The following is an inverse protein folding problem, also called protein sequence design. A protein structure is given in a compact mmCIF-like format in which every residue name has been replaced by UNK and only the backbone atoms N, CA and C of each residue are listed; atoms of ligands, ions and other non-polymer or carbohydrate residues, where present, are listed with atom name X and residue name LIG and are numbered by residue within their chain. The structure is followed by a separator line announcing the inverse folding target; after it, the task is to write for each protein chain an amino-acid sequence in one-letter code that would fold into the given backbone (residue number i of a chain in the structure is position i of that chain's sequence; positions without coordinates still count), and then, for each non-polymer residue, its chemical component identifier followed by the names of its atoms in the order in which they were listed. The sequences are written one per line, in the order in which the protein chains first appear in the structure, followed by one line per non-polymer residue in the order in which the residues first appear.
data_IF_442606091571
#
_entry.id   IF_442606091571
#
_cell.length_a   1.000
_cell.length_b   1.000
_cell.length_c   1.000
_cell.angle_alpha   90.00
_cell.angle_beta   90.00
_cell.angle_gamma   90.00
#
_symmetry.space_group_name_H-M   'P 1'
#
loop_
_entity.id
_entity.type
_entity.pdbx_description
1 polymer ?
#
# COMPACT_ATOMS: atom_id res chain seq x y z
N UNK A 1 -8.37 -9.23 -45.43
CA UNK A 1 -7.41 -8.49 -45.93
C UNK A 1 -6.25 -8.63 -44.97
N UNK A 2 -5.06 -8.96 -45.95
CA UNK A 2 -3.80 -9.14 -45.52
C UNK A 2 -2.86 -8.09 -44.48
N UNK A 3 -3.09 -8.47 -43.43
CA UNK A 3 -2.04 -7.55 -42.18
C UNK A 3 -1.13 -7.02 -42.68
N UNK A 4 -0.96 -5.80 -43.95
CA UNK A 4 -0.42 -5.30 -43.87
C UNK A 4 0.55 -4.14 -43.04
N UNK A 5 1.96 -4.74 -42.56
CA UNK A 5 2.52 -3.92 -41.29
C UNK A 5 2.23 -2.34 -41.78
N UNK A 6 1.55 -1.92 -40.91
CA UNK A 6 1.40 -0.05 -41.22
C UNK A 6 3.07 0.46 -40.59
N UNK A 7 3.39 1.91 -40.98
CA UNK A 7 4.61 2.45 -40.95
C UNK A 7 4.88 2.48 -39.06
N UNK A 8 6.44 2.68 -39.22
CA UNK A 8 7.30 2.76 -38.10
C UNK A 8 7.00 3.66 -37.05
N UNK A 9 6.17 4.43 -37.83
CA UNK A 9 5.51 6.37 -37.02
C UNK A 9 4.48 6.39 -35.95
N UNK A 10 3.18 5.23 -35.99
CA UNK A 10 2.20 4.83 -35.28
C UNK A 10 2.30 4.06 -34.15
N UNK A 11 3.24 4.06 -33.91
CA UNK A 11 4.08 2.97 -32.76
C UNK A 11 4.21 4.21 -31.19
N UNK A 12 4.03 5.04 -31.03
CA UNK A 12 4.33 5.72 -29.90
C UNK A 12 3.06 5.88 -29.35
N UNK A 13 3.61 5.90 -27.86
CA UNK A 13 2.23 5.87 -26.85
C UNK A 13 1.82 7.56 -26.77
N UNK A 14 0.38 7.56 -26.71
CA UNK A 14 0.17 8.89 -27.35
C UNK A 14 -0.99 9.26 -25.48
N UNK A 15 -1.30 8.27 -25.82
CA UNK A 15 -1.98 8.27 -24.14
C UNK A 15 -2.64 7.07 -23.84
N UNK A 16 -2.64 6.85 -21.88
CA UNK A 16 -3.50 5.88 -21.78
C UNK A 16 -4.84 6.20 -21.02
N UNK A 17 -5.90 5.48 -21.48
CA UNK A 17 -7.66 5.42 -21.48
C UNK A 17 -7.82 4.94 -20.24
N UNK A 18 -8.78 5.21 -19.18
CA UNK A 18 -9.78 4.33 -18.91
C UNK A 18 -11.42 4.61 -19.13
N UNK A 19 -11.82 3.68 -19.90
CA UNK A 19 -13.66 3.23 -20.17
C UNK A 19 -13.90 2.26 -20.09
N UNK A 20 -15.29 2.54 -20.56
CA UNK A 20 -15.79 0.88 -20.23
C UNK A 20 -16.37 -0.18 -21.29
N UNK A 21 -16.80 -1.33 -21.79
CA UNK A 21 -17.14 -2.12 -22.43
C UNK A 21 -18.41 -1.88 -22.28
N UNK A 22 -19.28 -1.53 -23.21
CA UNK A 22 -20.78 -0.95 -22.97
C UNK A 22 -21.57 -1.88 -23.57
N UNK A 23 -22.99 -2.43 -23.38
CA UNK A 23 -23.79 -3.24 -24.19
C UNK A 23 -23.51 -4.91 -23.97
N UNK A 24 -23.14 -4.89 -22.66
CA UNK A 24 -22.35 -6.41 -22.78
C UNK A 24 -23.75 -7.37 -22.30
N UNK A 25 -25.02 -7.02 -22.07
CA UNK A 25 -26.46 -7.78 -21.82
C UNK A 25 -26.79 -8.12 -23.45
N UNK A 26 -26.11 -7.65 -24.49
CA UNK A 26 -26.44 -8.25 -25.91
C UNK A 26 -25.40 -9.29 -26.24
N UNK A 27 -24.12 -9.68 -25.35
CA UNK A 27 -22.96 -10.96 -25.77
C UNK A 27 -23.10 -11.53 -24.55
N UNK A 28 -22.78 -13.00 -24.79
CA UNK A 28 -22.10 -14.14 -24.07
C UNK A 28 -20.94 -14.18 -23.13
N UNK A 29 -20.07 -13.15 -23.82
CA UNK A 29 -18.72 -13.51 -23.98
C UNK A 29 -17.94 -13.14 -22.56
N UNK A 30 -17.22 -14.17 -22.25
CA UNK A 30 -16.41 -14.13 -20.11
C UNK A 30 -15.25 -13.47 -20.83
N UNK A 31 -15.00 -12.66 -19.64
CA UNK A 31 -13.90 -11.55 -19.29
C UNK A 31 -13.72 -11.82 -18.09
N UNK A 32 -11.98 -12.13 -18.72
CA UNK A 32 -10.89 -12.73 -17.36
C UNK A 32 -10.60 -11.32 -16.94
N UNK A 33 -9.82 -11.58 -15.61
CA UNK A 33 -9.07 -10.21 -15.00
C UNK A 33 -8.02 -10.01 -15.67
N UNK A 34 -7.69 -8.75 -16.31
CA UNK A 34 -6.13 -8.48 -17.23
C UNK A 34 -6.27 -8.87 -18.56
N UNK A 35 -6.80 -9.64 -19.08
CA UNK A 35 -6.77 -10.20 -20.19
C UNK A 35 -6.85 -9.04 -21.53
N UNK A 36 -6.34 -9.14 -22.43
CA UNK A 36 -5.69 -8.44 -23.49
C UNK A 36 -7.30 -8.55 -24.21
N UNK A 37 -7.83 -7.66 -25.06
CA UNK A 37 -8.92 -7.60 -26.05
C UNK A 37 -8.58 -6.93 -27.13
N UNK A 38 -9.45 -7.65 -28.15
CA UNK A 38 -9.55 -7.47 -29.68
C UNK A 38 -10.16 -5.78 -29.47
N UNK A 39 -9.93 -5.16 -30.92
CA UNK A 39 -10.82 -4.20 -30.69
C UNK A 39 -11.18 -4.01 -32.21
N UNK A 40 -12.34 -4.17 -33.10
CA UNK A 40 -12.83 -4.48 -34.25
C UNK A 40 -13.52 -3.26 -34.63
N UNK A 41 -13.01 -2.22 -35.57
CA UNK A 41 -14.21 -1.17 -36.25
C UNK A 41 -15.42 -2.01 -37.06
N UNK A 42 -15.86 -1.18 -36.85
CA UNK A 42 -17.34 -1.45 -37.30
C UNK A 42 -17.92 -0.64 -38.58
N UNK A 43 -17.45 0.07 -39.29
CA UNK A 43 -17.61 1.11 -40.24
C UNK A 43 -19.44 1.01 -40.78
N UNK A 44 -19.62 -0.37 -41.05
CA UNK A 44 -21.19 -0.40 -41.24
C UNK A 44 -21.92 -1.09 -40.38
N UNK A 45 -22.05 -0.47 -38.90
CA UNK A 45 -22.91 -0.88 -37.57
C UNK A 45 -24.19 0.51 -38.39
N UNK A 46 -25.06 0.08 -38.22
CA UNK A 46 -26.57 0.52 -38.52
C UNK A 46 -26.68 1.95 -37.68
N UNK A 47 -26.64 1.44 -36.42
CA UNK A 47 -26.45 2.42 -35.28
C UNK A 47 -25.78 3.26 -35.29
N UNK A 48 -24.32 3.20 -35.36
CA UNK A 48 -23.10 4.22 -35.24
C UNK A 48 -22.14 3.75 -35.93
N UNK A 49 -21.73 4.55 -36.77
CA UNK A 49 -20.74 4.52 -37.80
C UNK A 49 -19.02 4.40 -37.22
N UNK A 50 -19.05 5.04 -36.23
CA UNK A 50 -17.67 5.18 -35.54
C UNK A 50 -17.55 3.35 -34.37
N UNK A 51 -18.69 3.09 -34.17
CA UNK A 51 -18.82 1.36 -33.61
C UNK A 51 -17.25 0.90 -33.67
N UNK A 52 -16.95 0.40 -31.79
CA UNK A 52 -16.03 -0.07 -31.74
C UNK A 52 -16.12 -1.43 -31.41
N UNK A 53 -16.06 -2.26 -31.84
CA UNK A 53 -16.59 -4.05 -30.99
C UNK A 53 -15.68 -4.21 -30.06
N UNK A 54 -15.42 -4.81 -28.75
CA UNK A 54 -14.84 -5.38 -28.50
C UNK A 54 -14.97 -7.14 -28.32
N UNK A 55 -13.82 -7.43 -28.42
CA UNK A 55 -13.69 -9.20 -28.60
C UNK A 55 -13.02 -9.66 -27.95
N UNK A 56 -13.33 -10.36 -26.42
CA UNK A 56 -12.09 -11.39 -25.65
C UNK A 56 -10.87 -11.85 -26.49
N UNK A 57 -10.14 -12.31 -25.69
CA UNK A 57 -8.60 -12.64 -26.45
C UNK A 57 -9.33 -14.06 -27.52
N UNK A 58 -10.37 -15.12 -27.09
CA UNK A 58 -10.61 -15.58 -28.01
C UNK A 58 -11.63 -15.28 -29.03
N UNK A 59 -11.94 -13.96 -29.71
CA UNK A 59 -12.01 -12.93 -30.36
C UNK A 59 -13.87 -13.37 -30.44
N UNK A 60 -14.57 -13.73 -29.48
CA UNK A 60 -15.90 -13.78 -28.60
C UNK A 60 -16.25 -12.13 -28.45
N UNK A 61 -17.15 -11.40 -29.01
CA UNK A 61 -17.66 -10.52 -28.77
C UNK A 61 -18.35 -10.16 -27.46
N UNK A 62 -18.07 -8.97 -26.85
CA UNK A 62 -17.67 -8.60 -25.26
C UNK A 62 -18.89 -7.19 -24.98
N UNK A 63 -18.77 -6.72 -26.32
CA UNK A 63 -19.44 -5.34 -26.20
C UNK A 63 -19.05 -4.30 -27.24
N UNK A 64 -19.53 -3.05 -26.91
CA UNK A 64 -18.47 -2.27 -27.61
C UNK A 64 -18.14 -0.59 -27.16
N UNK A 65 -17.06 -0.04 -27.45
CA UNK A 65 -16.33 0.75 -27.11
C UNK A 65 -18.08 1.92 -26.66
N UNK A 66 -17.77 2.65 -25.52
CA UNK A 66 -19.10 4.05 -25.32
C UNK A 66 -18.70 4.82 -26.56
N UNK A 67 -19.91 5.08 -27.14
CA UNK A 67 -20.10 6.12 -28.62
C UNK A 67 -19.13 7.13 -28.61
N UNK A 68 -19.11 7.62 -27.24
CA UNK A 68 -18.04 9.17 -27.58
C UNK A 68 -16.86 9.02 -27.54
N UNK A 69 -16.47 7.81 -26.79
CA UNK A 69 -14.95 6.76 -26.82
C UNK A 69 -14.44 6.38 -28.71
N UNK A 70 -15.55 5.97 -28.71
CA UNK A 70 -15.39 5.31 -30.21
C UNK A 70 -15.67 6.69 -31.48
N UNK A 71 -16.41 7.14 -31.74
CA UNK A 71 -16.64 8.66 -32.13
C UNK A 71 -15.35 9.62 -32.00
N UNK A 72 -14.23 9.55 -31.29
CA UNK A 72 -13.26 9.95 -30.31
C UNK A 72 -11.75 9.82 -31.45
N UNK A 73 -12.41 8.53 -31.39
CA UNK A 73 -10.81 7.74 -31.93
C UNK A 73 -11.13 6.79 -33.41
N UNK A 74 -12.19 6.16 -33.58
CA UNK A 74 -12.28 5.68 -34.77
C UNK A 74 -12.03 6.75 -35.84
N UNK A 75 -12.05 8.21 -36.21
CA UNK A 75 -11.78 8.71 -37.39
C UNK A 75 -9.99 8.26 -37.36
N UNK A 76 -9.50 8.48 -36.45
CA UNK A 76 -7.86 8.49 -36.42
C UNK A 76 -7.30 6.86 -36.29
N UNK A 77 -8.19 5.68 -36.57
CA UNK A 77 -8.14 4.37 -36.81
C UNK A 77 -8.48 4.03 -37.82
N UNK A 78 -9.54 4.68 -38.62
CA UNK A 78 -9.25 4.40 -40.15
C UNK A 78 -8.61 4.93 -40.66
N UNK A 79 -8.23 6.43 -40.76
CA UNK A 79 -6.83 7.15 -41.32
C UNK A 79 -5.74 6.13 -41.12
N UNK A 80 -5.69 5.23 -40.50
CA UNK A 80 -4.61 4.08 -39.86
C UNK A 80 -3.55 5.38 -39.18
N UNK A 81 -3.74 6.32 -38.44
CA UNK A 81 -2.86 7.43 -37.34
C UNK A 81 -2.89 6.98 -36.49
N UNK A 82 -4.28 5.65 -35.72
CA UNK A 82 -4.00 5.64 -34.47
C UNK A 82 -4.23 3.93 -34.56
N UNK A 83 -3.45 3.46 -33.49
CA UNK A 83 -3.65 2.03 -33.20
C UNK A 83 -4.23 2.13 -31.86
N UNK A 84 -5.18 0.98 -31.36
CA UNK A 84 -5.62 1.21 -29.94
C UNK A 84 -5.13 -0.35 -29.55
N UNK A 85 -5.13 -0.40 -28.50
CA UNK A 85 -4.41 -2.08 -27.53
C UNK A 85 -5.72 -1.83 -26.03
N UNK A 86 -6.34 -2.66 -25.90
CA UNK A 86 -7.18 -3.11 -24.73
C UNK A 86 -7.03 -3.87 -24.08
N UNK A 87 -7.07 -3.70 -22.54
CA UNK A 87 -6.90 -5.04 -21.67
C UNK A 87 -7.75 -4.13 -20.52
N UNK A 88 -8.29 -5.31 -20.03
CA UNK A 88 -9.08 -5.59 -18.79
C UNK A 88 -8.45 -5.04 -17.73
N UNK A 89 -9.02 -4.74 -16.53
CA UNK A 89 -8.05 -4.43 -15.53
C UNK A 89 -7.75 -5.94 -14.45
N UNK A 90 -7.16 -5.77 -13.30
CA UNK A 90 -6.59 -7.34 -13.19
C UNK A 90 -7.89 -7.28 -11.90
N UNK A 91 -8.49 -7.19 -11.85
CA UNK A 91 -9.14 -6.98 -10.78
C UNK A 91 -9.96 -5.70 -11.46
N UNK A 92 -11.49 -6.66 -11.43
CA UNK A 92 -12.71 -5.28 -11.25
C UNK A 92 -14.44 -6.33 -11.41
N UNK A 93 -15.54 -5.93 -10.89
CA UNK A 93 -16.65 -6.47 -10.87
C UNK A 93 -17.10 -5.75 -12.55
N UNK A 94 -17.77 -6.57 -13.34
CA UNK A 94 -18.47 -6.65 -14.13
C UNK A 94 -20.38 -7.20 -14.00
N UNK A 95 -21.02 -5.82 -14.74
CA UNK A 95 -22.65 -6.23 -14.30
C UNK A 95 -23.00 -6.53 -16.17
N UNK A 96 -24.27 -6.80 -16.00
CA UNK A 96 -24.88 -7.17 -17.29
C UNK A 96 -24.85 -6.12 -18.32
N UNK A 97 -24.64 -4.61 -18.17
CA UNK A 97 -24.36 -3.62 -18.97
C UNK A 97 -22.99 -3.09 -19.18
N UNK A 98 -22.28 -3.13 -18.05
CA UNK A 98 -21.00 -2.26 -18.56
C UNK A 98 -19.81 -3.51 -17.53
N UNK A 99 -18.81 -3.48 -18.44
CA UNK A 99 -17.33 -3.82 -17.54
C UNK A 99 -16.06 -2.90 -18.21
N UNK A 100 -14.82 -2.34 -16.73
CA UNK A 100 -14.30 -1.63 -17.54
C UNK A 100 -13.22 -2.33 -18.08
N UNK A 101 -12.52 -0.94 -18.84
CA UNK A 101 -11.47 -1.38 -19.89
C UNK A 101 -10.33 -0.11 -19.73
N UNK A 102 -9.15 -0.71 -20.02
CA UNK A 102 -7.97 0.01 -20.20
C UNK A 102 -7.43 0.31 -21.38
N UNK A 103 -7.54 1.42 -22.26
CA UNK A 103 -6.84 1.51 -23.81
C UNK A 103 -5.79 1.97 -24.09
N UNK A 104 -4.72 1.56 -24.53
CA UNK A 104 -3.51 2.71 -25.41
C UNK A 104 -3.76 2.77 -26.08
N UNK A 105 -3.44 4.16 -26.46
CA UNK A 105 -3.89 4.99 -27.64
C UNK A 105 -2.23 4.96 -28.51
N UNK A 106 -1.59 4.10 -29.66
CA UNK A 106 -0.71 4.58 -30.23
C UNK A 106 -0.85 5.62 -31.57
N UNK A 107 -0.04 5.90 -31.74
CA UNK A 107 0.09 7.56 -32.58
C UNK A 107 1.40 7.73 -33.43
N UNK A 108 1.18 9.16 -34.40
CA UNK A 108 2.63 9.84 -34.58
C UNK A 108 3.18 10.20 -33.00
N UNK A 109 4.08 10.08 -33.04
CA UNK A 109 4.94 11.57 -31.76
C UNK A 109 4.31 13.04 -31.75
N UNK A 110 3.83 13.05 -30.67
CA UNK A 110 3.19 14.40 -30.03
C UNK A 110 1.59 14.58 -31.04
N UNK A 111 1.12 13.45 -31.60
CA UNK A 111 0.01 13.60 -31.94
C UNK A 111 -1.14 13.98 -31.02
N UNK A 112 -1.51 15.35 -31.20
CA UNK A 112 -2.97 15.71 -30.49
C UNK A 112 -4.18 15.05 -30.56
N UNK A 113 -4.68 14.40 -29.89
CA UNK A 113 -6.24 13.56 -29.41
C UNK A 113 -7.04 14.67 -30.00
N UNK A 114 -6.62 15.82 -29.68
CA UNK A 114 -8.21 16.49 -29.36
C UNK A 114 -8.63 16.68 -28.01
N UNK A 115 -9.92 17.19 -27.31
CA UNK A 115 -10.38 17.16 -26.42
C UNK A 115 -11.12 15.96 -25.96
N UNK A 116 -10.68 14.59 -25.25
CA UNK A 116 -11.21 14.18 -24.64
C UNK A 116 -12.45 14.22 -24.46
N UNK A 117 -13.65 13.23 -24.47
CA UNK A 117 -15.06 13.16 -24.15
C UNK A 117 -15.19 12.96 -22.56
N UNK A 118 -16.09 13.88 -22.44
CA UNK A 118 -16.73 14.30 -20.62
C UNK A 118 -16.54 12.95 -20.02
N UNK A 119 -15.69 12.74 -18.70
CA UNK A 119 -15.67 11.70 -17.86
C UNK A 119 -14.46 11.10 -18.81
N UNK A 120 -13.70 11.40 -19.14
CA UNK A 120 -12.79 10.04 -19.66
C UNK A 120 -11.47 11.46 -19.62
N UNK A 121 -10.20 10.55 -18.50
CA UNK A 121 -9.41 11.13 -18.38
C UNK A 121 -8.08 10.82 -19.27
N UNK A 122 -7.58 11.14 -19.74
CA UNK A 122 -6.35 10.64 -20.71
C UNK A 122 -5.35 10.93 -19.88
N UNK A 123 -4.18 9.88 -19.31
CA UNK A 123 -3.03 9.96 -19.05
C UNK A 123 -1.84 9.95 -19.93
N UNK A 124 -1.04 11.00 -19.89
CA UNK A 124 -0.22 11.76 -20.82
C UNK A 124 0.68 10.71 -20.61
N UNK A 125 1.05 10.26 -22.03
CA UNK A 125 2.62 9.60 -22.10
C UNK A 125 3.70 10.08 -22.46
N UNK A 126 4.45 9.63 -21.17
CA UNK A 126 5.66 9.82 -21.04
C UNK A 126 6.80 9.38 -22.11
N UNK A 127 7.44 10.82 -22.57
CA UNK A 127 8.46 10.56 -23.41
C UNK A 127 8.75 9.09 -24.20
N UNK A 128 8.75 8.28 -24.51
CA UNK A 128 9.49 6.49 -24.99
C UNK A 128 11.07 6.59 -24.65
N UNK A 129 11.54 6.01 -24.00
CA UNK A 129 13.03 5.56 -24.58
C UNK A 129 13.44 5.21 -25.56
N UNK A 130 14.27 5.17 -26.15
CA UNK A 130 14.81 4.68 -27.41
C UNK A 130 14.74 3.11 -27.43
N UNK A 131 14.33 2.54 -28.73
CA UNK A 131 14.33 1.00 -28.93
C UNK A 131 15.28 0.54 -28.43
N UNK A 132 14.85 -0.94 -28.44
CA UNK A 132 15.51 -2.18 -27.66
C UNK A 132 16.50 -2.88 -29.22
N UNK A 133 17.62 -3.26 -28.77
CA UNK A 133 18.10 -4.45 -28.97
C UNK A 133 18.01 -5.73 -28.92
N UNK A 134 17.88 -6.47 -29.57
CA UNK A 134 18.31 -8.19 -28.89
C UNK A 134 18.25 -8.26 -27.50
N UNK A 135 16.90 -9.12 -27.03
CA UNK A 135 16.97 -8.98 -25.38
C UNK A 135 18.05 -9.88 -25.01
N UNK A 136 19.12 -8.89 -24.52
CA UNK A 136 20.16 -9.72 -23.64
C UNK A 136 19.14 -9.99 -22.38
N UNK A 137 19.43 -11.74 -21.90
CA UNK A 137 19.01 -12.08 -20.81
C UNK A 137 18.63 -11.27 -19.98
N UNK A 138 17.47 -10.72 -19.43
CA UNK A 138 16.88 -9.90 -18.30
C UNK A 138 17.82 -9.87 -17.35
N UNK A 139 18.31 -8.61 -16.98
CA UNK A 139 19.58 -8.52 -15.54
C UNK A 139 18.56 -9.10 -14.62
N UNK A 140 18.77 -10.24 -14.28
CA UNK A 140 18.18 -10.46 -12.65
C UNK A 140 17.72 -9.41 -11.83
N UNK A 141 16.14 -9.62 -11.74
CA UNK A 141 15.88 -8.36 -10.85
C UNK A 141 16.87 -7.72 -10.00
N UNK A 142 17.11 -6.90 -10.06
CA UNK A 142 18.06 -5.95 -9.73
C UNK A 142 18.50 -6.58 -8.24
N UNK A 143 19.79 -7.77 -7.94
CA UNK A 143 19.58 -8.73 -6.80
C UNK A 143 19.60 -7.59 -5.91
N UNK A 144 18.06 -7.57 -5.25
CA UNK A 144 17.61 -6.29 -3.60
C UNK A 144 18.57 -6.58 -3.26
N UNK A 145 19.53 -5.23 -3.27
CA UNK A 145 21.31 -5.26 -2.43
C UNK A 145 21.04 -5.51 -0.86
N UNK A 146 21.17 -6.57 -0.15
CA UNK A 146 21.53 -6.49 1.26
C UNK A 146 21.79 -5.08 1.86
N UNK A 147 20.47 -4.61 2.74
CA UNK A 147 21.11 -3.10 3.00
C UNK A 147 21.71 -3.80 4.37
N UNK A 148 22.96 -2.87 4.80
CA UNK A 148 23.49 -3.16 5.65
C UNK A 148 23.40 -2.63 6.86
N UNK A 149 22.34 -3.28 7.28
CA UNK A 149 21.41 -2.76 8.48
C UNK A 149 21.90 -3.19 10.27
N UNK A 150 23.23 -3.99 9.83
CA UNK A 150 23.65 -4.22 11.36
C UNK A 150 24.97 -2.82 11.89
N UNK A 151 25.72 -2.24 11.34
CA UNK A 151 26.08 -0.97 12.04
C UNK A 151 24.78 0.30 12.22
N UNK A 152 23.71 -0.02 11.49
CA UNK A 152 22.64 0.88 12.14
C UNK A 152 21.96 0.25 13.46
N UNK A 153 21.72 -0.81 13.56
CA UNK A 153 21.19 -1.33 14.52
C UNK A 153 22.35 -1.76 15.87
N UNK A 154 23.38 -1.42 15.51
CA UNK A 154 24.90 -1.71 16.55
C UNK A 154 24.85 -0.28 17.67
N UNK A 155 24.04 0.89 16.97
CA UNK A 155 23.52 2.14 17.19
C UNK A 155 22.76 2.05 18.80
N UNK A 156 22.29 1.01 19.10
CA UNK A 156 20.89 1.12 20.01
C UNK A 156 21.82 -0.33 20.63
N UNK A 157 21.10 -0.30 22.46
CA UNK A 157 21.49 -1.16 22.86
C UNK A 157 20.20 -1.92 23.86
N UNK A 158 19.72 -3.13 24.17
CA UNK A 158 19.10 -3.51 24.81
C UNK A 158 18.67 -3.14 26.50
N UNK A 159 17.83 -2.26 26.58
CA UNK A 159 17.17 -1.55 28.28
C UNK A 159 17.04 -2.98 28.89
N UNK A 160 16.95 -2.88 30.26
CA UNK A 160 16.41 -3.41 31.23
C UNK A 160 14.59 -3.71 30.74
N UNK A 161 14.23 -5.27 30.73
CA UNK A 161 12.94 -5.72 30.52
C UNK A 161 11.85 -5.25 31.13
N UNK A 162 10.97 -4.57 30.62
CA UNK A 162 9.55 -4.81 31.66
C UNK A 162 8.64 -5.55 31.15
N UNK A 163 8.27 -6.34 32.60
CA UNK A 163 7.00 -7.57 31.96
C UNK A 163 5.91 -7.36 33.02
N UNK A 164 4.84 -7.79 32.21
CA UNK A 164 3.59 -7.75 32.73
C UNK A 164 2.50 -9.14 32.27
N UNK A 165 2.31 -9.96 33.24
CA UNK A 165 1.33 -11.15 32.72
C UNK A 165 1.95 -11.83 31.24
N UNK A 166 1.86 -12.09 30.36
CA UNK A 166 2.22 -12.60 29.37
C UNK A 166 2.73 -11.52 28.23
N UNK A 167 3.25 -10.24 28.52
CA UNK A 167 3.75 -9.49 27.35
C UNK A 167 5.17 -8.73 28.25
N UNK A 168 6.58 -8.84 27.30
CA UNK A 168 7.86 -8.15 28.01
C UNK A 168 8.08 -7.28 26.62
N UNK A 169 8.07 -6.23 27.11
CA UNK A 169 8.81 -4.83 26.31
C UNK A 169 10.49 -4.70 26.88
N UNK A 170 11.10 -4.64 26.17
CA UNK A 170 12.76 -4.48 26.16
C UNK A 170 13.13 -4.07 25.27
N UNK A 171 13.12 -2.16 25.79
CA UNK A 171 13.58 -0.82 25.38
C UNK A 171 14.76 -1.11 24.48
N UNK A 172 14.84 -0.15 23.24
CA UNK A 172 15.78 -0.23 22.35
C UNK A 172 16.52 1.36 22.69
N UNK A 173 17.75 1.25 23.40
CA UNK A 173 18.29 2.49 23.97
C UNK A 173 19.41 3.29 23.21
N UNK A 174 19.57 4.52 22.81
CA UNK A 174 20.82 4.96 21.93
C UNK A 174 22.00 4.78 22.84
N UNK A 175 23.36 4.34 21.97
CA UNK A 175 24.47 3.85 22.60
C UNK A 175 25.37 4.94 22.67
N UNK A 176 25.13 6.66 22.29
CA UNK A 176 26.56 7.20 22.02
C UNK A 176 25.17 8.56 21.68
N UNK A 177 26.20 9.63 21.24
CA UNK A 177 25.43 10.61 21.12
C UNK A 177 24.63 10.56 19.84
N UNK A 178 22.99 11.36 20.17
CA UNK A 178 21.86 11.32 19.85
C UNK A 178 21.48 10.57 18.50
N UNK A 179 20.62 10.41 18.12
CA UNK A 179 20.29 9.98 16.82
C UNK A 179 20.19 11.23 15.67
N UNK A 180 20.33 11.52 14.58
CA UNK A 180 20.14 12.21 13.95
C UNK A 180 18.74 13.02 14.08
N UNK A 181 18.97 14.46 13.65
CA UNK A 181 16.92 14.75 13.53
C UNK A 181 16.22 14.10 12.73
N UNK A 182 15.37 13.64 13.39
CA UNK A 182 14.10 12.83 13.22
C UNK A 182 13.13 13.71 12.29
N UNK A 183 12.61 13.11 11.28
CA UNK A 183 11.67 13.66 10.18
C UNK A 183 10.33 14.19 11.33
N UNK A 184 9.82 15.21 10.79
CA UNK A 184 8.21 15.19 11.24
C UNK A 184 7.32 14.32 11.27
N UNK A 185 6.48 14.04 12.67
CA UNK A 185 5.16 12.35 12.36
C UNK A 185 4.30 13.29 11.61
N UNK A 186 3.93 12.46 10.66
CA UNK A 186 2.13 12.93 10.30
C UNK A 186 1.28 13.07 11.32
N UNK A 187 1.34 12.65 12.40
CA UNK A 187 0.04 12.74 13.74
C UNK A 187 0.70 14.36 14.04
N UNK A 188 1.60 14.88 14.06
CA UNK A 188 1.93 15.85 14.80
C UNK A 188 1.62 16.63 14.14
N UNK A 189 2.47 16.53 12.33
CA UNK A 189 2.07 17.11 11.22
C UNK A 189 0.02 17.88 10.99
N UNK A 190 -0.47 16.68 10.94
CA UNK A 190 -2.16 16.63 11.06
C UNK A 190 -2.78 17.38 12.09
N UNK A 191 -2.20 17.47 13.42
CA UNK A 191 -2.65 18.82 14.39
C UNK A 191 -2.26 19.75 14.50
N UNK A 192 -1.31 20.01 13.60
CA UNK A 192 -0.93 21.25 13.56
C UNK A 192 -1.12 22.18 11.98
N UNK A 193 -2.09 21.03 11.29
CA UNK A 193 -2.49 21.57 9.92
C UNK A 193 -1.38 21.87 9.04
N UNK A 194 -0.25 21.22 9.49
CA UNK A 194 0.91 21.35 8.18
C UNK A 194 0.70 20.22 6.91
N UNK A 195 0.09 19.07 7.58
CA UNK A 195 -0.59 17.81 6.95
C UNK A 195 -2.06 17.89 6.49
N UNK A 196 -2.32 17.43 5.21
CA UNK A 196 -3.72 17.03 5.16
C UNK A 196 -3.60 15.49 4.76
N UNK A 197 -4.71 14.43 5.08
CA UNK A 197 -4.64 13.23 4.60
C UNK A 197 -6.56 13.30 3.51
N UNK A 198 -6.54 12.56 2.36
CA UNK A 198 -7.48 12.81 2.16
C UNK A 198 -8.05 11.53 1.30
N UNK A 199 -9.20 11.46 0.65
CA UNK A 199 -9.06 10.37 -1.03
C UNK A 199 -8.53 10.79 -1.90
N UNK A 200 -7.64 9.99 -2.84
CA UNK A 200 -7.50 10.57 -3.38
C UNK A 200 -8.27 11.18 -4.88
N UNK A 201 -9.95 10.83 -4.75
CA UNK A 201 -10.43 11.44 -5.54
C UNK A 201 -11.91 11.09 -4.52
N UNK A 202 -13.03 12.03 -5.39
CA UNK A 202 -14.42 11.69 -4.74
C UNK A 202 -15.22 10.45 -4.97
N UNK A 203 -14.55 9.55 -5.70
CA UNK A 203 -15.27 8.03 -6.06
C UNK A 203 -14.04 7.86 -4.43
N UNK A 204 -12.90 7.89 -3.87
CA UNK A 204 -12.52 7.14 -3.47
C UNK A 204 -11.61 6.12 -4.21
N UNK A 205 -10.45 5.63 -3.09
CA UNK A 205 -9.23 4.45 -3.78
C UNK A 205 -9.32 3.66 -2.31
N UNK A 206 -9.52 2.61 -1.94
CA UNK A 206 -9.79 1.41 -1.21
C UNK A 206 -8.46 1.17 -0.90
N UNK A 207 -7.19 1.45 -1.75
CA UNK A 207 -6.13 0.71 -1.76
C UNK A 207 -4.93 2.32 -1.67
N UNK A 208 -5.68 2.98 -1.71
CA UNK A 208 -4.43 4.72 -1.85
C UNK A 208 -5.39 5.46 -1.25
N UNK A 209 -4.63 6.87 -0.26
CA UNK A 209 -4.68 8.13 0.38
C UNK A 209 -4.20 9.27 -0.74
N UNK A 210 -4.61 10.49 -0.60
CA UNK A 210 -3.32 11.22 -0.72
C UNK A 210 -2.86 11.89 0.63
N UNK A 211 -1.41 11.92 0.76
CA UNK A 211 -1.09 12.62 2.03
C UNK A 211 -0.39 13.88 1.30
N UNK A 212 -1.08 15.28 1.21
CA UNK A 212 -0.76 16.32 1.42
C UNK A 212 0.30 17.29 2.59
N UNK A 213 1.63 17.04 1.90
CA UNK A 213 2.26 17.92 2.92
C UNK A 213 2.51 19.11 2.74
N UNK A 214 2.24 20.09 3.59
CA UNK A 214 1.80 21.56 3.46
C UNK A 214 3.26 22.47 4.22
N UNK A 215 3.97 21.74 5.06
CA UNK A 215 5.30 22.19 5.30
C UNK A 215 6.23 22.01 4.92
N UNK A 216 7.05 22.88 5.18
CA UNK A 216 8.68 23.35 4.94
C UNK A 216 9.98 22.09 4.75
N UNK A 217 9.43 20.81 5.83
CA UNK A 217 9.74 20.26 6.25
C UNK A 217 9.61 18.40 5.75
N UNK A 218 10.24 17.64 5.56
CA UNK A 218 9.51 15.95 5.27
C UNK A 218 8.75 15.60 6.62
N UNK A 219 7.64 14.67 5.88
CA UNK A 219 6.82 13.92 7.16
C UNK A 219 7.29 12.55 7.21
N UNK A 220 7.40 11.69 8.13
CA UNK A 220 7.62 10.62 8.26
C UNK A 220 6.29 10.38 8.31
N UNK A 221 6.07 9.07 7.45
CA UNK A 221 4.13 8.06 7.66
C UNK A 221 5.14 6.56 8.10
N UNK A 222 4.57 6.54 9.09
CA UNK A 222 5.30 5.10 10.00
C UNK A 222 3.99 4.05 9.52
N UNK A 223 4.57 2.62 9.25
CA UNK A 223 3.71 1.79 8.75
C UNK A 223 2.93 1.54 10.32
N UNK A 224 1.81 1.27 10.12
CA UNK A 224 0.92 0.26 10.99
C UNK A 224 0.14 1.40 11.80
N UNK A 225 0.41 2.88 11.46
CA UNK A 225 -0.31 3.47 12.21
C UNK A 225 -1.61 3.84 11.51
N UNK A 226 -2.93 3.29 11.90
CA UNK A 226 -4.18 3.61 11.24
C UNK A 226 -5.37 5.43 11.55
N UNK A 227 -5.09 5.64 9.72
CA UNK A 227 -5.87 6.75 9.90
C UNK A 227 -7.27 6.51 9.83
N UNK A 228 -8.13 7.49 10.56
CA UNK A 228 -9.34 7.46 11.19
C UNK A 228 -10.65 8.51 10.21
N UNK A 229 -11.18 7.90 9.74
CA UNK A 229 -12.28 9.00 8.96
C UNK A 229 -12.38 8.64 7.64
N UNK A 230 -13.02 9.75 6.88
CA UNK A 230 -13.19 9.56 5.11
C UNK A 230 -14.44 8.33 5.03
N UNK A 231 -14.55 7.64 4.32
CA UNK A 231 -15.14 6.91 3.75
C UNK A 231 -15.08 5.36 4.68
N UNK A 232 -13.40 4.84 5.02
CA UNK A 232 -13.38 3.92 6.05
C UNK A 232 -12.14 4.16 6.66
N UNK A 233 -11.58 3.10 7.79
CA UNK A 233 -10.72 3.21 8.29
C UNK A 233 -9.38 2.89 7.71
N UNK A 234 -8.21 3.29 7.70
CA UNK A 234 -6.84 2.92 6.69
C UNK A 234 -5.72 2.37 7.32
N UNK A 235 -5.47 1.12 7.38
CA UNK A 235 -3.77 1.31 8.26
C UNK A 235 -2.39 1.18 7.06
N UNK A 236 -1.27 2.09 7.47
CA UNK A 236 -0.66 2.21 6.57
C UNK A 236 0.16 1.03 6.26
N UNK A 237 0.61 0.89 5.04
CA UNK A 237 1.18 -0.31 4.56
C UNK A 237 2.69 -0.43 4.74
N UNK A 238 3.41 0.90 4.09
CA UNK A 238 4.65 0.90 4.12
C UNK A 238 5.59 2.39 4.82
N UNK A 239 5.93 2.28 5.32
CA UNK A 239 6.87 3.67 5.70
C UNK A 239 7.26 4.29 5.37
N UNK A 240 6.85 5.96 4.90
CA UNK A 240 7.32 6.53 3.52
C UNK A 240 7.75 7.75 4.37
N UNK A 241 8.67 8.64 3.58
CA UNK A 241 8.88 10.01 4.15
C UNK A 241 8.52 10.61 2.74
N UNK A 242 7.42 11.53 3.37
CA UNK A 242 6.60 12.54 2.46
C UNK A 242 7.44 13.59 2.10
N UNK A 243 7.90 14.63 1.17
CA UNK A 243 8.76 15.82 0.61
C UNK A 243 7.63 16.51 1.20
N UNK A 244 8.73 17.89 1.82
CA UNK A 244 8.23 18.91 1.46
C UNK A 244 7.43 19.76 0.33
N UNK A 245 6.30 20.06 0.71
CA UNK A 245 5.14 21.14 -0.32
C UNK A 245 4.36 20.05 -1.48
N UNK A 246 4.46 18.67 -0.84
CA UNK A 246 4.64 17.53 -2.09
C UNK A 246 2.54 17.02 -1.75
N UNK A 247 2.31 16.75 -2.85
CA UNK A 247 1.29 15.43 -2.14
C UNK A 247 1.82 14.32 -2.52
N UNK A 248 1.13 13.31 -2.11
CA UNK A 248 1.75 11.78 -2.46
C UNK A 248 0.83 11.01 -2.02
N UNK A 249 0.77 9.78 -3.07
CA UNK A 249 -0.41 8.56 -2.89
C UNK A 249 0.15 7.79 -1.84
N UNK A 250 -0.28 7.61 -1.24
CA UNK A 250 0.25 6.74 0.41
C UNK A 250 -0.46 5.20 0.22
N UNK A 251 -0.01 4.12 -0.24
CA UNK A 251 -0.46 2.89 -0.22
C UNK A 251 -1.00 2.26 1.67
N UNK A 252 -2.06 1.56 1.41
CA UNK A 252 -2.58 2.08 2.67
C UNK A 252 -3.75 0.39 2.33
N UNK A 253 -4.04 -0.57 3.78
CA UNK A 253 -5.28 -1.19 3.81
C UNK A 253 -6.37 -1.22 4.30
N UNK A 254 -7.58 -1.42 4.15
CA UNK A 254 -8.59 -1.11 5.14
C UNK A 254 -8.87 -2.04 6.16
N UNK A 255 -9.55 -1.22 7.03
CA UNK A 255 -9.18 -2.31 9.14
C UNK A 255 -10.98 -1.62 9.21
N UNK A 256 -11.39 -2.05 8.04
CA UNK A 256 -13.53 -1.46 8.66
C UNK A 256 -14.41 -1.99 6.84
N UNK A 257 -14.35 -3.07 7.22
CA UNK A 257 -15.69 -3.91 6.06
C UNK A 257 -16.35 -3.25 6.26
N UNK A 258 -17.08 -2.97 6.67
CA UNK A 258 -18.91 -2.46 6.66
C UNK A 258 -19.16 -0.95 6.57
N UNK A 259 -18.63 -0.25 6.56
CA UNK A 259 -18.73 1.34 6.26
C UNK A 259 -17.99 1.88 4.61
N UNK A 260 -19.27 2.21 3.96
CA UNK A 260 -18.64 3.33 3.15
C UNK A 260 -19.10 4.49 2.83
N UNK A 261 -19.02 5.25 3.77
CA UNK A 261 -19.72 6.58 3.64
C UNK A 261 -19.00 7.59 4.74
N UNK A 262 -18.84 8.74 3.89
CA UNK A 262 -18.12 9.86 5.02
C UNK A 262 -18.62 9.91 6.27
N UNK A 263 -17.72 10.11 6.79
CA UNK A 263 -17.76 10.74 8.70
C UNK A 263 -17.25 12.26 8.69
N UNK A 264 -16.27 12.29 7.35
CA UNK A 264 -15.03 13.80 7.22
C UNK A 264 -15.14 13.60 6.15
N UNK A 265 -14.17 14.93 5.73
CA UNK A 265 -13.75 14.65 4.40
C UNK A 265 -12.11 14.69 4.79
N UNK A 266 -11.76 14.87 5.18
CA UNK A 266 -10.20 14.43 5.92
C UNK A 266 -9.94 13.03 7.10
N UNK A 267 -8.94 12.39 7.27
CA UNK A 267 -8.55 11.74 8.19
C UNK A 267 -7.85 12.33 9.61
N UNK A 268 -8.04 11.72 10.14
CA UNK A 268 -6.99 11.89 11.22
C UNK A 268 -6.39 10.91 11.66
N UNK A 269 -4.92 10.71 12.53
CA UNK A 269 -4.16 9.61 13.16
C UNK A 269 -4.50 9.24 14.39
N UNK A 270 -5.66 7.83 14.40
CA UNK A 270 -6.66 7.69 15.43
C UNK A 270 -6.18 6.48 16.17
N UNK A 271 -5.60 5.24 15.54
CA UNK A 271 -5.07 4.48 16.23
C UNK A 271 -4.06 4.14 15.80
N UNK A 272 -3.34 2.84 16.01
CA UNK A 272 -2.33 1.32 15.64
C UNK A 272 -2.92 0.26 15.28
N UNK A 273 -2.06 -0.37 14.22
CA UNK A 273 -2.72 -1.87 14.09
C UNK A 273 -1.61 -2.70 15.27
N UNK A 274 -2.24 -3.90 15.16
CA UNK A 274 -1.80 -5.08 16.25
C UNK A 274 -0.50 -5.29 15.27
N UNK A 275 0.17 -6.27 16.11
CA UNK A 275 1.27 -7.34 15.76
C UNK A 275 0.99 -8.18 14.84
N UNK A 276 -0.19 -8.76 15.07
CA UNK A 276 -0.56 -9.77 14.45
C UNK A 276 -1.76 -9.16 12.73
N UNK A 277 -1.74 -8.09 12.65
CA UNK A 277 -2.38 -7.37 11.24
C UNK A 277 -1.20 -7.06 10.79
N UNK A 278 -0.17 -6.57 11.43
CA UNK A 278 0.67 -5.81 10.94
C UNK A 278 1.71 -7.05 10.18
N UNK A 279 2.01 -8.10 10.56
CA UNK A 279 2.73 -9.44 10.64
C UNK A 279 2.09 -10.02 9.23
N UNK A 280 0.62 -10.48 9.05
CA UNK A 280 0.08 -10.46 8.06
C UNK A 280 0.02 -9.88 6.97
N UNK A 281 -0.18 -8.62 7.13
CA UNK A 281 0.12 -7.34 5.88
C UNK A 281 1.04 -7.28 5.20
N UNK A 282 2.47 -8.01 6.29
CA UNK A 282 3.64 -7.76 5.70
C UNK A 282 3.71 -8.87 4.45
N UNK A 283 3.68 -10.19 5.35
CA UNK A 283 3.55 -11.46 4.42
C UNK A 283 2.73 -11.31 3.59
N UNK A 284 1.89 -10.92 3.21
CA UNK A 284 0.40 -10.92 2.02
C UNK A 284 1.12 -9.90 1.12
N UNK A 285 1.34 -8.48 1.39
CA UNK A 285 2.01 -7.84 0.01
C UNK A 285 3.46 -8.52 -0.24
N UNK A 286 4.41 -9.01 0.54
CA UNK A 286 5.60 -9.26 -0.24
C UNK A 286 5.10 -10.99 -0.89
N UNK A 287 3.91 -11.79 -0.23
CA UNK A 287 3.14 -12.93 -1.64
C UNK A 287 2.81 -12.26 -2.68
N UNK A 288 1.72 -11.06 -2.62
CA UNK A 288 1.55 -10.12 -3.21
C UNK A 288 2.42 -9.30 -4.60
N UNK A 289 3.39 -8.98 -4.29
CA UNK A 289 4.82 -8.87 -4.82
C UNK A 289 5.67 -9.86 -5.47
N UNK A 290 5.69 -10.67 -4.81
CA UNK A 290 6.61 -12.18 -5.57
C UNK A 290 5.37 -13.02 -6.44
N UNK A 291 3.65 -12.42 -6.93
CA UNK A 291 2.84 -13.00 -7.31
C UNK A 291 2.09 -14.29 -7.16
N UNK A 292 1.96 -14.23 -6.02
CA UNK A 292 1.69 -15.67 -4.86
C UNK A 292 0.14 -15.34 -5.09
N UNK A 293 -1.13 -14.39 -5.93
CA UNK A 293 -1.60 -14.38 -5.57
C UNK A 293 -2.89 -14.12 -4.50
N UNK A 294 -2.18 -13.68 -3.31
CA UNK A 294 -2.41 -13.52 -2.02
C UNK A 294 -2.54 -11.77 -1.87
N UNK A 295 -4.11 -11.80 -1.32
CA UNK A 295 -4.56 -10.07 -1.36
C UNK A 295 -4.41 -10.27 0.00
N UNK A 296 -3.30 -8.61 0.42
CA UNK A 296 -3.13 -8.12 1.18
C UNK A 296 -4.51 -7.74 2.13
N UNK A 297 -5.42 -7.29 1.46
CA UNK A 297 -6.69 -6.32 1.78
C UNK A 297 -7.20 -7.77 2.63
N UNK A 298 -7.32 -9.23 1.94
CA UNK A 298 -8.11 -9.99 2.82
C UNK A 298 -7.20 -10.64 3.97
N UNK A 299 -6.06 -10.60 3.69
CA UNK A 299 -5.41 -11.41 4.89
C UNK A 299 -5.79 -9.95 6.27
N UNK A 300 -5.73 -8.58 5.97
CA UNK A 300 -5.67 -7.60 7.30
C UNK A 300 -7.20 -7.95 7.50
N UNK A 301 -8.40 -8.31 6.64
CA UNK A 301 -9.85 -8.56 7.13
C UNK A 301 -9.77 -9.42 8.33
N UNK A 302 -9.01 -10.61 7.86
CA UNK A 302 -9.06 -11.77 8.83
C UNK A 302 -8.80 -11.69 10.13
N UNK A 303 -7.29 -10.69 10.04
CA UNK A 303 -6.17 -10.40 11.23
C UNK A 303 -7.28 -9.40 12.30
N UNK A 304 -8.14 -8.93 11.19
CA UNK A 304 -8.90 -7.91 12.34
C UNK A 304 -10.55 -8.56 13.08
N UNK A 305 -10.79 -9.64 12.24
CA UNK A 305 -11.48 -10.35 12.76
C UNK A 305 -11.27 -11.20 13.56
N UNK A 306 -9.87 -11.27 13.79
CA UNK A 306 -9.73 -12.46 14.68
C UNK A 306 -9.14 -11.52 15.81
N UNK A 307 -8.94 -10.69 15.76
CA UNK A 307 -8.76 -9.69 16.64
C UNK A 307 -9.57 -9.83 17.58
N UNK A 308 -10.88 -9.03 16.96
CA UNK A 308 -12.47 -8.75 17.47
C UNK A 308 -12.69 -9.95 17.94
N UNK A 309 -12.72 -11.46 17.97
CA UNK A 309 -13.17 -12.24 18.29
C UNK A 309 -12.02 -12.89 19.67
N UNK A 310 -10.67 -11.86 19.80
CA UNK A 310 -9.79 -12.48 20.86
C UNK A 310 -10.67 -11.61 21.77
N UNK A 311 -11.34 -10.24 21.69
CA UNK A 311 -11.60 -9.71 22.36
C UNK A 311 -13.29 -10.08 22.82
N UNK A 312 -13.67 -10.72 22.38
CA UNK A 312 -15.11 -10.86 22.34
C UNK A 312 -16.54 -10.20 21.85
N UNK A 313 -15.69 -9.31 20.88
CA UNK A 313 -16.38 -7.81 20.47
C UNK A 313 -16.71 -8.16 19.57
N UNK A 314 -18.04 -7.40 19.72
CA UNK A 314 -18.64 -7.40 18.30
C UNK A 314 -18.79 -5.96 17.60
N UNK A 315 -18.51 -5.86 16.50
CA UNK A 315 -18.46 -4.53 15.82
C UNK A 315 -19.41 -4.37 14.64
N UNK A 316 -20.46 -3.96 14.69
CA UNK A 316 -21.38 -3.79 13.39
C UNK A 316 -20.89 -3.44 11.89
N UNK A 317 -19.41 -2.91 11.98
CA UNK A 317 -18.58 -2.46 10.59
C UNK A 317 -17.80 -3.39 10.61
N UNK A 318 -17.15 -4.34 11.58
CA UNK A 318 -16.02 -4.98 11.75
C UNK A 318 -14.88 -3.59 11.62
N UNK A 319 -14.58 -2.55 12.39
CA UNK A 319 -13.75 -1.85 12.67
C UNK A 319 -13.03 -2.11 13.73
N UNK A 320 -11.47 -2.34 13.16
CA UNK A 320 -10.61 -2.98 14.17
C UNK A 320 -10.48 -1.35 15.42
N UNK A 321 -10.84 -0.32 15.08
CA UNK A 321 -11.10 1.04 16.04
C UNK A 321 -11.88 1.10 17.57
N UNK A 322 -13.05 0.44 16.80
CA UNK A 322 -14.07 -0.27 17.90
C UNK A 322 -13.63 -1.07 18.92
N UNK A 323 -12.71 -2.73 18.07
CA UNK A 323 -11.85 -3.53 18.73
C UNK A 323 -11.01 -2.68 19.81
N UNK A 324 -9.96 -1.91 19.14
CA UNK A 324 -9.21 -0.90 20.09
C UNK A 324 -9.91 -0.34 21.33
N UNK A 325 -10.81 0.53 21.38
CA UNK A 325 -11.19 0.69 21.86
C UNK A 325 -12.01 0.63 23.63
N UNK A 326 -12.55 -0.91 23.37
CA UNK A 326 -12.61 -1.92 23.96
C UNK A 326 -11.63 -2.41 24.88
N UNK A 327 -10.62 -2.61 24.08
CA UNK A 327 -9.45 -3.26 24.67
C UNK A 327 -8.93 -2.45 25.36
N UNK A 328 -8.99 -0.44 25.37
CA UNK A 328 -8.18 -0.15 25.86
C UNK A 328 -8.70 0.15 27.43
N UNK A 329 -10.13 -0.29 27.77
CA UNK A 329 -10.42 -0.05 29.13
C UNK A 329 -10.42 -1.30 29.68
N UNK A 330 -10.29 -2.56 29.54
CA UNK A 330 -9.58 -3.76 29.89
C UNK A 330 -8.54 -3.73 30.20
N UNK A 331 -7.28 -2.82 29.17
CA UNK A 331 -5.85 -3.26 29.43
C UNK A 331 -5.10 -2.07 29.99
N UNK A 332 -6.05 -1.33 31.32
CA UNK A 332 -5.58 0.11 32.11
C UNK A 332 -4.37 -0.89 32.99
N UNK A 333 -4.27 -2.07 33.21
CA UNK A 333 -2.94 -2.13 33.85
C UNK A 333 -1.72 -2.40 33.30
N UNK A 334 -2.08 -3.39 31.64
CA UNK A 334 -0.86 -3.43 31.32
C UNK A 334 -0.33 -1.67 31.23
N UNK A 335 -1.20 -0.52 30.69
CA UNK A 335 -0.64 0.88 30.64
C UNK A 335 -0.06 1.52 31.69
N UNK A 336 0.07 0.75 33.03
CA UNK A 336 -0.05 1.49 34.22
C UNK A 336 1.31 0.28 34.67
N UNK A 337 1.38 -0.96 34.14
CA UNK A 337 3.12 -1.33 34.36
C UNK A 337 3.75 -1.27 33.59
N UNK A 338 4.03 -1.04 32.13
CA UNK A 338 4.20 -1.21 30.47
C UNK A 338 4.36 0.30 30.65
N UNK A 339 5.04 1.38 31.27
CA UNK A 339 5.06 2.74 30.86
C UNK A 339 6.05 2.68 29.69
N UNK A 340 6.15 4.01 28.65
CA UNK A 340 7.15 4.07 28.05
C UNK A 340 8.99 4.27 28.40
N UNK A 341 9.33 3.45 28.45
CA UNK A 341 10.76 3.53 28.76
C UNK A 341 11.46 4.78 29.00
N UNK A 342 12.16 5.33 29.73
CA UNK A 342 13.09 6.58 29.31
C UNK A 342 13.69 6.49 28.61
N UNK A 343 14.03 7.73 27.55
CA UNK A 343 15.35 7.34 26.19
C UNK A 343 15.43 6.74 25.28
N UNK A 344 14.37 5.53 25.42
CA UNK A 344 14.08 4.72 24.34
C UNK A 344 13.56 4.81 22.54
N UNK A 345 14.16 4.62 22.68
CA UNK A 345 14.58 4.93 20.23
C UNK A 345 13.11 4.22 19.95
N UNK A 346 13.25 2.62 20.58
CA UNK A 346 12.12 1.82 19.71
C UNK A 346 12.08 0.56 21.33
N UNK A 347 11.12 0.02 21.43
CA UNK A 347 10.63 -1.30 22.05
C UNK A 347 10.42 -2.91 21.18
N UNK A 348 11.13 -3.77 21.59
CA UNK A 348 10.82 -5.42 21.49
C UNK A 348 9.87 -5.91 22.16
N UNK A 349 8.77 -5.95 21.78
CA UNK A 349 7.97 -6.91 22.35
C UNK A 349 7.84 -8.45 21.91
N UNK A 350 7.67 -9.45 23.42
CA UNK A 350 7.65 -11.08 23.62
C UNK A 350 6.66 -11.20 24.11
N UNK A 351 6.82 -12.47 24.26
CA UNK A 351 5.49 -13.11 24.85
C UNK A 351 6.12 -14.78 25.44
N UNK A 352 6.85 -14.73 26.88
CA UNK A 352 7.85 -16.04 26.88
C UNK A 352 9.04 -16.01 25.94
N UNK A 353 9.30 -17.57 24.95
CA UNK A 353 10.56 -17.47 24.18
C UNK A 353 10.00 -16.67 22.95
N UNK A 354 8.43 -16.06 22.32
CA UNK A 354 8.54 -15.49 20.98
C UNK A 354 8.46 -14.50 21.15
N UNK A 355 9.29 -13.77 20.17
CA UNK A 355 9.19 -12.07 20.33
C UNK A 355 8.09 -11.74 18.95
N UNK A 356 6.87 -11.30 19.54
CA UNK A 356 5.97 -10.73 18.66
C UNK A 356 6.64 -9.71 17.34
N UNK A 357 7.50 -9.06 18.07
CA UNK A 357 7.88 -7.91 16.95
C UNK A 357 8.81 -6.60 17.80
N UNK A 358 9.25 -5.28 16.72
CA UNK A 358 10.34 -4.34 17.06
C UNK A 358 9.30 -3.56 16.39
N UNK A 359 9.54 -2.34 17.12
CA UNK A 359 9.45 -1.02 16.44
C UNK A 359 10.46 -0.21 16.95
N UNK A 360 11.01 0.69 16.37
CA UNK A 360 12.19 1.71 16.06
C UNK A 360 12.39 2.72 15.59
N UNK A 361 12.41 3.69 16.29
CA UNK A 361 12.69 5.16 15.56
C UNK A 361 14.21 5.93 15.54
N UNK A 362 14.20 6.74 14.63
CA UNK A 362 15.40 7.38 14.61
C UNK A 362 15.70 7.89 16.04
N UNK A 363 14.54 8.67 16.39
CA UNK A 363 14.92 10.01 17.80
C UNK A 363 13.84 8.93 18.96
N UNK A 364 14.20 9.17 20.60
CA UNK A 364 12.90 8.69 21.79
C UNK A 364 11.80 9.70 21.38
N UNK A 365 12.12 10.82 21.11
CA UNK A 365 11.16 11.82 20.92
C UNK A 365 9.89 11.61 19.70
N UNK A 366 10.07 10.87 18.67
CA UNK A 366 9.39 10.02 17.59
C UNK A 366 8.41 8.91 18.77
N UNK A 367 9.28 8.11 19.42
CA UNK A 367 9.09 6.96 19.73
C UNK A 367 7.88 7.23 21.00
N UNK A 368 8.07 8.32 21.88
CA UNK A 368 7.42 9.23 23.12
C UNK A 368 5.63 9.88 22.36
N UNK A 369 5.88 10.45 21.18
CA UNK A 369 4.58 10.96 20.36
C UNK A 369 3.61 9.80 19.72
N UNK A 370 4.27 8.76 19.61
CA UNK A 370 3.35 7.50 18.89
C UNK A 370 3.15 6.63 20.39
N UNK A 371 3.82 6.58 21.52
CA UNK A 371 4.00 5.51 22.53
C UNK A 371 1.98 5.20 22.94
N UNK A 372 1.36 6.22 23.47
CA UNK A 372 0.15 5.51 23.76
C UNK A 372 -0.44 4.87 22.70
N UNK A 373 -0.63 5.10 21.25
CA UNK A 373 -1.31 4.57 20.71
C UNK A 373 -0.64 3.54 19.87
N UNK A 374 0.50 3.57 20.13
CA UNK A 374 1.32 2.04 19.73
C UNK A 374 1.34 0.80 20.49
N UNK A 375 1.78 1.85 21.94
CA UNK A 375 1.75 0.19 22.63
C UNK A 375 0.59 -0.37 23.28
N UNK A 376 -0.86 0.66 23.11
CA UNK A 376 -1.92 -0.01 23.58
C UNK A 376 -2.11 -1.17 22.10
N UNK A 377 -1.93 -1.32 21.02
CA UNK A 377 -1.60 -2.05 19.77
C UNK A 377 -1.33 -3.28 20.27
N UNK A 378 -0.14 -3.56 20.92
CA UNK A 378 0.88 -4.48 21.50
C UNK A 378 -0.28 -5.15 22.79
N UNK A 379 -0.42 -3.96 23.91
CA UNK A 379 -1.50 -4.30 24.53
C UNK A 379 -2.60 -5.41 24.50
N UNK A 380 -3.53 -4.79 23.48
CA UNK A 380 -4.54 -5.58 22.41
C UNK A 380 -4.21 -6.96 22.42
N UNK A 381 -3.13 -7.20 21.47
CA UNK A 381 -2.60 -8.54 21.03
C UNK A 381 -2.56 -9.10 22.40
N UNK A 382 -1.66 -8.70 23.38
CA UNK A 382 -1.37 -9.34 24.29
C UNK A 382 -2.40 -10.19 25.35
N UNK A 383 -3.33 -9.07 25.48
CA UNK A 383 -4.49 -8.93 26.33
C UNK A 383 -5.60 -9.93 25.56
N UNK A 384 -5.35 -10.17 24.28
CA UNK A 384 -6.46 -10.86 23.65
C UNK A 384 -6.49 -13.07 23.99
N UNK A 385 -5.36 -12.89 24.40
CA UNK A 385 -4.99 -14.40 24.96
C UNK A 385 -5.33 -14.49 26.43
N UNK A 386 -5.97 -15.36 27.25
CA UNK A 386 -5.81 -15.68 28.50
C UNK A 386 -4.37 -16.37 28.61
N UNK A 387 -4.18 -15.96 29.57
CA UNK A 387 -2.89 -16.59 30.52
C UNK A 387 -1.92 -15.27 30.91
N UNK A 388 -0.74 -16.21 31.58
CA UNK A 388 1.02 -15.80 31.38
C UNK A 388 2.17 -16.31 30.84
N UNK A 389 3.20 -15.84 30.53
CA UNK A 389 3.71 -16.17 29.90
C UNK A 389 5.14 -15.75 30.53
N UNK A 390 6.08 -16.68 30.76
CA UNK A 390 7.26 -15.96 31.32
C UNK A 390 8.37 -15.01 30.47
N UNK A 391 8.69 -13.85 31.80
CA UNK A 391 9.86 -12.95 30.84
C UNK A 391 10.51 -12.85 29.48
N UNK A 392 10.34 -12.82 28.12
CA UNK A 392 11.11 -12.98 27.46
C UNK A 392 12.67 -12.63 27.40
N UNK A 393 13.90 -13.31 27.48
CA UNK A 393 14.75 -13.53 27.40
C UNK A 393 15.55 -12.58 26.66
N UNK A 394 16.67 -11.85 26.73
CA UNK A 394 16.90 -10.61 26.16
C UNK A 394 17.81 -11.11 25.10
N UNK A 395 18.21 -12.71 25.09
CA UNK A 395 19.44 -13.32 23.76
C UNK A 395 18.11 -13.25 23.03
N UNK A 396 16.24 -13.60 23.08
CA UNK A 396 15.40 -13.83 22.29
C UNK A 396 15.45 -12.76 21.17
N UNK A 397 15.78 -11.82 21.99
CA UNK A 397 15.77 -10.52 21.64
C UNK A 397 17.13 -10.11 20.79
N UNK A 398 18.00 -10.54 20.77
CA UNK A 398 18.92 -10.09 20.06
C UNK A 398 19.23 -11.15 18.96
N UNK A 399 19.15 -12.05 19.07
CA UNK A 399 18.60 -13.01 18.24
C UNK A 399 17.21 -12.58 17.05
N UNK A 400 16.37 -12.07 17.37
CA UNK A 400 15.64 -11.26 16.76
C UNK A 400 15.80 -10.44 15.84
N UNK A 401 16.77 -9.38 16.30
CA UNK A 401 17.24 -8.44 15.62
C UNK A 401 18.66 -8.33 14.53
N UNK A 402 19.45 -9.86 14.98
CA UNK A 402 19.96 -10.32 14.38
C UNK A 402 19.70 -10.82 12.90
N UNK A 403 18.35 -11.76 13.25
CA UNK A 403 17.95 -12.06 12.05
C UNK A 403 16.96 -10.91 11.16
N UNK A 404 16.44 -10.26 11.89
CA UNK A 404 15.88 -9.09 10.98
C UNK A 404 16.84 -8.06 10.02
N UNK A 405 17.99 -7.85 10.79
CA UNK A 405 19.56 -7.18 9.69
C UNK A 405 19.96 -8.11 8.48
N UNK A 406 20.16 -9.77 9.24
CA UNK A 406 19.80 -10.64 8.02
C UNK A 406 19.35 -10.77 6.64
N UNK A 407 18.19 -10.88 7.43
CA UNK A 407 16.64 -10.33 6.01
C UNK A 407 16.52 -9.09 5.42
N UNK A 408 16.80 -8.05 5.77
CA UNK A 408 17.08 -6.41 5.23
C UNK A 408 17.06 -6.16 3.71
N UNK A 409 16.58 -6.49 2.70
CA UNK A 409 16.88 -6.04 1.22
C UNK A 409 16.17 -5.11 0.73
N UNK A 410 17.05 -3.82 0.10
CA UNK A 410 16.39 -2.56 -0.51
C UNK A 410 15.44 -3.04 -1.77
N UNK A 411 14.38 -2.14 -0.72
CA UNK A 411 12.86 -2.14 -2.00
C UNK A 411 13.22 -0.57 -3.06
N UNK A 412 13.45 -1.42 -4.60
CA UNK A 412 13.83 0.01 -5.19
C UNK A 412 12.23 0.51 -5.60
N UNK A 413 11.39 -0.04 -5.04
CA UNK A 413 10.08 0.54 -5.85
C UNK A 413 9.06 0.90 -5.33
N UNK A 414 10.08 1.19 -3.64
CA UNK A 414 9.16 1.89 -2.55
C UNK A 414 8.72 3.46 -3.29
N UNK A 415 7.76 4.33 -3.11
CA UNK A 415 7.51 5.58 -3.75
C UNK A 415 8.18 6.34 -2.01
N UNK A 416 8.86 7.24 -2.17
CA UNK A 416 8.87 8.86 -1.38
C UNK A 416 10.09 9.18 -1.13
N UNK A 417 10.91 10.05 -0.14
CA UNK A 417 11.79 10.43 0.11
C UNK A 417 12.24 9.60 0.66
N UNK A 418 14.22 9.14 0.60
CA UNK A 418 15.01 8.17 1.20
C UNK A 418 14.68 7.06 0.33
N UNK A 419 15.48 5.78 1.12
CA UNK A 419 15.52 4.03 0.97
C UNK A 419 15.07 3.29 1.19
N UNK A 420 13.80 3.06 0.98
CA UNK A 420 13.09 1.81 1.71
C UNK A 420 13.53 0.40 1.71
N UNK A 421 13.24 -0.13 2.46
CA UNK A 421 14.24 -1.55 2.56
C UNK A 421 12.64 -2.71 3.21
N UNK A 422 12.72 -3.52 2.69
CA UNK A 422 11.51 -4.97 3.06
C UNK A 422 12.72 -6.02 4.19
N UNK A 423 11.92 -6.19 5.06
CA UNK A 423 12.13 -7.58 6.04
C UNK A 423 11.92 -8.62 5.84
N UNK A 424 12.03 -9.77 4.92
CA UNK A 424 11.56 -10.89 4.51
C UNK A 424 12.08 -12.09 4.76
N UNK A 425 11.40 -13.51 5.68
CA UNK A 425 11.88 -14.47 5.71
C UNK A 425 11.04 -15.70 6.16
N UNK A 426 10.75 -17.08 6.19
CA UNK A 426 10.32 -17.62 6.24
C UNK A 426 9.80 -17.30 7.94
N UNK A 427 10.41 -17.05 8.74
CA UNK A 427 10.06 -16.81 10.19
C UNK A 427 9.57 -14.93 10.14
N UNK A 428 10.30 -14.16 9.00
CA UNK A 428 9.72 -12.52 9.70
C UNK A 428 9.21 -12.22 8.89
N UNK A 429 8.24 -11.27 8.71
CA UNK A 429 7.98 -9.87 7.67
C UNK A 429 7.70 -8.37 8.57
N UNK A 430 8.53 -7.65 7.65
CA UNK A 430 8.68 -6.51 8.55
C UNK A 430 8.95 -5.54 6.94
N UNK A 431 9.33 -4.37 7.68
CA UNK A 431 9.95 -2.99 6.52
C UNK A 431 10.06 -2.10 7.91
N UNK A 432 11.33 -1.16 6.80
CA UNK A 432 12.11 0.03 7.35
C UNK A 432 12.33 1.09 6.04
N UNK A 433 12.84 2.35 6.68
CA UNK A 433 13.22 3.60 6.15
C UNK A 433 14.41 4.23 6.33
N UNK A 434 15.29 4.02 5.18
CA UNK A 434 16.62 5.05 5.81
C UNK A 434 16.35 6.24 4.98
N UNK A 435 16.88 6.88 5.30
CA UNK A 435 17.02 8.71 5.04
C UNK A 435 18.52 9.56 5.56
N UNK A 436 18.95 9.92 4.29
CA UNK A 436 20.96 10.51 4.56
C UNK A 436 21.82 9.25 5.71
N UNK A 437 21.27 8.20 5.39
CA UNK A 437 21.90 6.86 5.66
C UNK A 437 21.79 7.13 7.28
N UNK A 438 20.87 7.48 7.92
CA UNK A 438 19.90 6.96 9.37
C UNK A 438 18.58 6.33 9.19
N UNK A 439 18.77 5.53 10.18
CA UNK A 439 17.23 4.73 10.24
C UNK A 439 16.07 5.79 10.98
N UNK A 440 15.23 6.05 10.11
CA UNK A 440 14.21 6.91 10.17
C UNK A 440 12.84 5.32 11.24
N UNK A 441 12.98 4.75 10.44
CA UNK A 441 11.73 3.59 11.11
C UNK A 441 12.35 2.43 10.87
N UNK A 442 12.29 1.45 11.66
CA UNK A 442 12.32 -0.29 11.34
C UNK A 442 10.85 -1.03 12.05
N UNK A 443 10.65 -1.17 11.47
CA UNK A 443 9.10 -2.26 11.98
C UNK A 443 9.28 -3.97 11.53
N UNK A 444 9.61 -4.81 12.22
CA UNK A 444 9.16 -6.25 11.83
C UNK A 444 9.06 -7.33 13.01
N UNK A 445 8.07 -8.30 12.41
CA UNK A 445 7.31 -9.12 13.21
C UNK A 445 7.89 -10.65 12.67
N UNK A 446 7.85 -11.47 14.03
CA UNK A 446 7.84 -13.08 13.80
C UNK A 446 6.19 -13.33 13.25
N UNK A 447 6.42 -14.63 12.15
CA UNK A 447 5.72 -14.95 11.34
C UNK A 447 4.91 -16.33 12.31
#
# INVERSE_FOLDING_TARGET
MPRESLPPEANHLVAEVATEIVGRRYFDAALAPGEPVHLVREPGNPYDPWAVLVENRLGEPAGHLRREVAAWLAPGVDAGTLRLAGRLPRSFEADDFAAPLYLRIYGPPGHDLGVPPEGVRPRSARPEPPRRRIPEPRPRPAEEMPVDLAPLLARFILGPPAHHRNLTLIPLLPSGEGPGRAPGLLSEALADGRARVEEVNEGGSVASLAVVNLGAEPILVPEGEILVGAKQNRVVNLTVLVAPGSRFVLPVSCVERGRWRYLSRHFAAGAWASPRVRRRKHAALFAEKAGAGVSAQGEVWAAVDEDLEAHSITSPTSSFVDGFEAARRRNGAYRRRLPLPAGACGVIAGKGEQVLGVDLFAAPESLAALWERLSAAYFAEAAGEEGTAPPTPPEKASEFLAAVAASARHDSTRPGLGEGFEVSSPALAGSGLLWEGTLCHLAAFSL
#
